data_IF_529334932833
#
_entry.id   IF_529334932833
#
_cell.length_a   1.000
_cell.length_b   1.000
_cell.length_c   1.000
_cell.angle_alpha   90.00
_cell.angle_beta   90.00
_cell.angle_gamma   90.00
#
_symmetry.space_group_name_H-M   'P 1'
#
loop_
_entity.id
_entity.type
_entity.pdbx_description
1 polymer ?
#
# COMPACT_ATOMS: atom_id res chain seq x y z
N UNK A 1 -46.94 2.92 31.93
CA UNK A 1 -46.75 3.93 32.98
C UNK A 1 -46.24 2.43 34.33
N UNK A 2 -45.61 2.68 34.81
CA UNK A 2 -44.66 2.03 35.54
C UNK A 2 -43.11 1.15 35.07
N UNK A 3 -41.91 1.68 35.24
CA UNK A 3 -41.20 2.29 35.86
C UNK A 3 -40.23 1.46 37.17
N UNK A 4 -38.79 1.53 36.20
CA UNK A 4 -37.36 1.03 36.77
C UNK A 4 -37.33 -0.03 38.31
N UNK A 5 -36.17 -0.32 38.07
CA UNK A 5 -34.71 0.11 38.94
C UNK A 5 -33.50 -1.27 38.00
N UNK A 6 -32.72 -0.44 37.57
CA UNK A 6 -31.56 -1.94 37.28
C UNK A 6 -30.61 -1.70 39.06
N UNK A 7 -30.44 -2.66 39.38
CA UNK A 7 -29.17 -2.76 40.99
C UNK A 7 -27.92 -3.84 40.14
N UNK A 8 -27.13 -3.39 40.40
CA UNK A 8 -25.30 -3.95 40.09
C UNK A 8 -24.90 -4.64 41.48
N UNK A 9 -24.33 -5.89 40.92
CA UNK A 9 -23.94 -6.26 42.22
C UNK A 9 -22.96 -7.18 41.78
N UNK A 10 -21.36 -7.10 41.85
CA UNK A 10 -20.43 -7.82 41.72
C UNK A 10 -19.84 -8.74 42.42
N UNK A 11 -19.70 -10.22 41.97
CA UNK A 11 -19.82 -11.55 42.09
C UNK A 11 -18.24 -11.86 42.13
N UNK A 12 -17.33 -11.54 43.96
CA UNK A 12 -15.97 -11.90 44.08
C UNK A 12 -15.96 -13.29 44.60
N UNK A 13 -15.21 -14.44 44.48
CA UNK A 13 -14.90 -15.80 44.74
C UNK A 13 -13.99 -15.54 45.49
N UNK A 14 -13.36 -15.76 46.72
CA UNK A 14 -12.26 -16.13 47.75
C UNK A 14 -12.31 -18.23 47.36
N UNK A 15 -11.27 -18.05 47.07
CA UNK A 15 -10.66 -20.19 47.18
C UNK A 15 -9.97 -20.32 48.99
N UNK A 16 -10.42 -20.59 49.54
CA UNK A 16 -9.95 -21.21 51.12
C UNK A 16 -8.93 -22.34 50.33
N UNK A 17 -8.05 -22.11 51.46
CA UNK A 17 -6.38 -23.09 51.71
C UNK A 17 -6.76 -24.31 52.69
N UNK A 18 -6.40 -25.49 51.97
CA UNK A 18 -6.18 -26.64 52.47
C UNK A 18 -5.81 -27.34 51.65
N UNK A 19 -4.51 -28.11 51.71
CA UNK A 19 -3.43 -28.30 53.05
C UNK A 19 -2.62 -29.81 52.18
N UNK A 20 -0.90 -29.92 52.93
CA UNK A 20 0.11 -30.44 52.24
C UNK A 20 -0.26 -31.99 52.43
N UNK A 21 0.53 -32.74 51.35
CA UNK A 21 0.44 -33.81 51.73
C UNK A 21 2.25 -34.39 50.45
N UNK A 22 3.45 -34.32 51.26
CA UNK A 22 4.68 -34.68 50.58
C UNK A 22 4.36 -36.10 50.61
N UNK A 23 5.06 -36.35 49.64
CA UNK A 23 5.87 -37.71 49.18
C UNK A 23 6.35 -37.72 47.97
N UNK A 24 7.77 -38.03 48.73
CA UNK A 24 9.29 -38.32 48.52
C UNK A 24 9.18 -40.06 47.75
N UNK A 25 9.60 -40.47 46.45
CA UNK A 25 10.14 -41.07 45.78
C UNK A 25 11.27 -40.97 44.63
N UNK A 26 12.33 -42.14 44.33
CA UNK A 26 13.46 -41.87 43.93
C UNK A 26 13.50 -41.70 42.38
N UNK A 27 14.52 -41.30 42.03
CA UNK A 27 14.88 -41.02 40.84
C UNK A 27 15.65 -42.37 40.23
N UNK A 28 15.65 -42.59 39.19
CA UNK A 28 16.35 -43.65 38.30
C UNK A 28 16.01 -43.01 37.14
N UNK A 29 17.32 -42.32 36.60
CA UNK A 29 17.72 -41.75 35.34
C UNK A 29 17.95 -43.32 34.43
N UNK A 30 17.09 -43.32 33.01
CA UNK A 30 17.78 -43.87 31.93
C UNK A 30 17.44 -43.56 30.54
N UNK A 31 18.03 -43.43 29.75
CA UNK A 31 18.08 -41.43 28.76
C UNK A 31 17.61 -42.63 27.67
N UNK A 32 16.35 -41.96 27.68
CA UNK A 32 15.22 -41.73 26.36
C UNK A 32 15.88 -40.79 25.15
N UNK A 33 16.09 -41.78 24.42
CA UNK A 33 16.39 -40.35 22.76
C UNK A 33 15.25 -39.99 22.75
N UNK A 34 15.08 -38.62 22.64
CA UNK A 34 13.95 -37.93 22.12
C UNK A 34 14.51 -37.31 20.99
N UNK A 35 13.65 -38.09 20.25
CA UNK A 35 13.66 -37.86 18.50
C UNK A 35 12.60 -36.05 18.63
N UNK A 36 13.06 -35.09 18.39
CA UNK A 36 12.44 -34.10 18.41
C UNK A 36 11.17 -33.57 17.38
N UNK A 37 10.07 -34.09 17.72
CA UNK A 37 8.61 -33.56 16.83
C UNK A 37 8.52 -32.12 17.04
N UNK A 38 8.51 -31.23 16.02
CA UNK A 38 8.68 -29.93 15.79
C UNK A 38 6.67 -29.82 16.62
N UNK A 39 7.16 -29.65 17.81
CA UNK A 39 5.53 -28.86 18.03
C UNK A 39 5.56 -28.06 17.99
N UNK A 40 4.08 -27.11 17.24
CA UNK A 40 3.76 -26.29 16.97
C UNK A 40 3.44 -25.23 18.25
N UNK A 41 4.51 -24.70 18.81
CA UNK A 41 4.42 -23.47 20.27
C UNK A 41 3.03 -22.58 19.61
N UNK A 42 1.87 -22.82 20.05
CA UNK A 42 0.74 -22.05 19.97
C UNK A 42 0.87 -21.54 21.18
N UNK A 43 1.32 -20.10 21.32
CA UNK A 43 1.30 -18.93 22.96
C UNK A 43 -0.12 -17.96 23.35
N UNK A 44 -0.70 -17.96 23.57
CA UNK A 44 -1.93 -17.06 24.64
C UNK A 44 -2.76 -16.46 23.35
N UNK A 45 -3.57 -16.83 22.79
CA UNK A 45 -3.90 -16.35 21.08
C UNK A 45 -4.05 -17.00 20.17
N UNK A 46 -3.58 -18.05 19.81
CA UNK A 46 -4.00 -19.13 19.09
C UNK A 46 -3.61 -19.04 17.54
N UNK A 47 -2.92 -17.71 17.15
CA UNK A 47 -3.16 -17.49 15.69
C UNK A 47 -1.76 -18.24 15.55
N UNK A 48 -1.26 -18.74 14.45
CA UNK A 48 -0.21 -19.61 14.10
C UNK A 48 0.77 -18.47 13.72
N UNK A 49 2.28 -18.61 13.30
CA UNK A 49 3.40 -18.08 12.94
C UNK A 49 3.33 -17.81 11.15
N UNK A 50 2.37 -18.73 10.63
CA UNK A 50 2.14 -18.47 9.54
C UNK A 50 1.49 -16.88 9.29
N UNK A 51 -0.20 -17.01 9.70
CA UNK A 51 -0.94 -16.09 9.48
C UNK A 51 -0.43 -14.43 10.49
N UNK A 52 -0.04 -14.64 11.57
CA UNK A 52 1.79 -13.47 11.81
C UNK A 52 2.32 -12.94 10.77
N UNK A 53 2.62 -13.76 9.84
CA UNK A 53 3.55 -13.34 8.59
C UNK A 53 2.60 -12.68 7.47
N UNK A 54 1.51 -13.41 7.51
CA UNK A 54 0.43 -12.71 6.36
C UNK A 54 -0.12 -11.62 7.18
N UNK A 55 -0.47 -11.47 8.22
CA UNK A 55 -1.10 -9.60 8.95
C UNK A 55 -0.01 -9.20 8.47
N UNK A 56 1.43 -9.40 8.86
CA UNK A 56 2.50 -8.39 8.91
C UNK A 56 2.47 -7.93 6.95
N UNK A 57 2.58 -9.23 6.04
CA UNK A 57 2.60 -8.74 4.88
C UNK A 57 1.59 -7.90 4.04
N UNK A 58 0.08 -8.37 4.70
CA UNK A 58 -1.07 -7.46 4.20
C UNK A 58 -1.09 -6.21 4.50
N UNK A 59 -0.24 -6.11 5.73
CA UNK A 59 0.13 -4.96 5.98
C UNK A 59 0.76 -3.54 5.59
N UNK A 60 2.10 -4.17 5.38
CA UNK A 60 3.34 -3.77 5.13
C UNK A 60 3.84 -3.90 3.21
N UNK A 61 3.65 -5.11 3.02
CA UNK A 61 4.24 -5.72 2.19
C UNK A 61 3.19 -5.41 0.60
N UNK A 62 1.95 -5.58 0.67
CA UNK A 62 1.26 -6.32 -0.37
C UNK A 62 1.02 -4.81 -1.06
N UNK A 63 0.86 -3.57 -0.50
CA UNK A 63 1.05 -2.22 -1.55
C UNK A 63 1.29 -2.17 -2.61
N UNK A 64 2.99 -2.94 -2.50
CA UNK A 64 3.86 -3.07 -3.86
C UNK A 64 3.87 -4.33 -4.10
N UNK A 65 4.14 -5.62 -3.73
CA UNK A 65 3.88 -6.87 -3.96
C UNK A 65 2.76 -7.49 -4.30
N UNK A 66 1.70 -6.86 -3.63
CA UNK A 66 0.31 -7.58 -4.24
C UNK A 66 -0.13 -8.33 -3.73
N UNK A 67 -1.25 -8.77 -3.07
CA UNK A 67 -2.03 -9.63 -1.87
C UNK A 67 -2.22 -10.76 -3.10
N UNK A 68 -1.62 -11.26 -4.09
CA UNK A 68 -1.14 -12.77 -4.56
C UNK A 68 0.61 -12.84 -4.67
N UNK A 69 1.36 -11.87 -4.04
CA UNK A 69 2.67 -12.24 -4.23
C UNK A 69 3.27 -11.67 -5.84
N UNK A 70 2.18 -11.47 -6.71
CA UNK A 70 3.19 -11.13 -7.90
C UNK A 70 3.28 -9.98 -8.45
N UNK A 71 2.99 -9.11 -7.55
CA UNK A 71 3.92 -7.46 -7.76
C UNK A 71 3.31 -6.67 -8.52
N UNK A 72 1.91 -7.19 -9.65
CA UNK A 72 0.93 -6.68 -10.54
C UNK A 72 -0.08 -5.67 -9.67
N UNK A 73 1.03 -4.57 -9.38
CA UNK A 73 0.11 -3.33 -8.14
C UNK A 73 -0.25 -2.16 -8.74
N UNK A 74 -1.21 -1.57 -8.69
CA UNK A 74 -0.77 0.23 -9.40
C UNK A 74 0.62 0.74 -8.88
N UNK A 75 0.97 0.73 -7.69
CA UNK A 75 2.01 1.51 -7.29
C UNK A 75 3.31 0.53 -8.16
N UNK A 76 3.62 -0.94 -8.32
CA UNK A 76 4.40 -1.55 -9.25
C UNK A 76 4.53 -0.97 -10.36
N UNK A 77 3.93 -0.02 -10.96
CA UNK A 77 3.78 0.82 -12.48
C UNK A 77 4.20 1.61 -12.14
N UNK A 78 4.15 2.39 -11.18
CA UNK A 78 5.30 3.71 -11.10
C UNK A 78 6.56 4.04 -10.55
N UNK A 79 7.18 2.98 -10.38
CA UNK A 79 8.36 2.10 -9.90
C UNK A 79 9.33 1.90 -11.37
N UNK A 80 10.28 2.86 -10.83
CA UNK A 80 11.31 2.95 -12.04
C UNK A 80 12.15 1.14 -12.35
N UNK A 81 12.20 0.65 -11.25
CA UNK A 81 12.60 -0.68 -11.31
C UNK A 81 11.14 -2.02 -10.37
N UNK A 82 10.67 -2.58 -10.89
CA UNK A 82 9.08 -3.03 -10.54
C UNK A 82 9.97 -4.00 -9.40
N UNK A 83 8.77 -4.19 -8.47
CA UNK A 83 8.79 -4.87 -7.50
C UNK A 83 9.12 -6.57 -7.62
N UNK A 84 9.88 -7.00 -7.21
CA UNK A 84 9.28 -9.03 -7.13
C UNK A 84 8.51 -9.40 -7.31
N UNK A 85 8.20 -10.19 -8.48
CA UNK A 85 7.48 -11.23 -8.70
C UNK A 85 7.40 -12.32 -8.27
N UNK A 86 6.83 -12.83 -6.64
CA UNK A 86 7.88 -14.32 -5.86
C UNK A 86 7.17 -14.95 -6.79
N UNK A 87 5.88 -15.08 -6.96
CA UNK A 87 5.14 -16.56 -8.24
C UNK A 87 6.27 -16.69 -8.98
N UNK A 88 6.87 -16.21 -9.59
CA UNK A 88 7.69 -16.63 -10.81
C UNK A 88 9.36 -16.46 -10.41
N UNK A 89 9.07 -16.60 -8.95
CA UNK A 89 11.08 -16.51 -8.22
C UNK A 89 11.16 -17.75 -7.84
N UNK A 90 12.24 -19.09 -8.06
CA UNK A 90 12.53 -19.72 -7.80
C UNK A 90 13.05 -19.75 -5.67
N UNK A 91 12.20 -20.56 -4.89
CA UNK A 91 13.11 -20.66 -3.42
C UNK A 91 14.61 -20.83 -3.25
N UNK A 92 14.98 -21.64 -5.02
CA UNK A 92 16.85 -21.80 -4.27
C UNK A 92 17.15 -20.46 -4.73
N UNK A 93 16.79 -19.67 -5.70
CA UNK A 93 17.32 -17.93 -6.33
C UNK A 93 17.15 -17.25 -5.26
N UNK A 94 15.82 -16.94 -4.79
CA UNK A 94 16.00 -16.13 -3.67
C UNK A 94 15.67 -16.80 -2.34
N UNK A 95 16.92 -17.01 -1.78
CA UNK A 95 17.14 -17.74 -0.51
C UNK A 95 16.14 -16.54 0.87
N UNK A 96 15.93 -17.60 1.84
CA UNK A 96 15.55 -16.87 3.13
C UNK A 96 16.80 -15.95 3.32
N UNK A 97 17.97 -16.46 4.07
CA UNK A 97 18.86 -15.52 3.93
C UNK A 97 18.50 -13.95 3.12
N UNK A 98 18.86 -14.11 1.63
CA UNK A 98 18.57 -13.11 1.36
C UNK A 98 17.34 -12.43 1.00
N UNK A 99 15.73 -13.17 1.51
CA UNK A 99 15.13 -12.26 2.15
C UNK A 99 15.17 -11.53 2.78
N UNK A 100 15.53 -12.41 4.31
CA UNK A 100 16.05 -11.39 5.42
C UNK A 100 16.53 -10.15 5.33
N UNK A 101 17.38 -10.40 4.70
CA UNK A 101 18.38 -8.68 4.39
C UNK A 101 18.01 -7.80 3.45
N UNK A 102 16.85 -8.26 2.25
CA UNK A 102 16.16 -7.63 1.45
C UNK A 102 14.85 -6.32 2.44
N UNK A 103 14.72 -7.08 3.29
CA UNK A 103 13.36 -6.59 4.24
C UNK A 103 14.24 -5.69 5.18
N UNK A 104 15.37 -6.22 5.93
CA UNK A 104 16.07 -5.36 7.09
C UNK A 104 16.54 -4.64 6.55
N UNK A 105 17.02 -4.67 5.37
CA UNK A 105 18.46 -3.67 5.26
C UNK A 105 17.68 -2.80 4.10
N UNK A 106 16.73 -3.62 3.09
CA UNK A 106 16.26 -2.80 1.92
C UNK A 106 17.21 -3.24 0.79
N UNK A 107 16.93 -2.14 -0.59
CA UNK A 107 17.91 -3.29 -1.41
C UNK A 107 18.46 -2.19 -2.06
N UNK A 108 19.40 -1.84 -2.20
CA UNK A 108 20.06 -0.41 -3.12
C UNK A 108 19.44 -0.13 -4.46
N UNK A 109 18.87 1.57 -4.63
CA UNK A 109 18.80 1.71 -6.05
C UNK A 109 17.33 0.87 -6.14
N UNK A 110 16.75 0.63 -5.44
CA UNK A 110 14.99 0.72 -5.50
C UNK A 110 14.53 1.04 -4.76
N UNK A 111 13.07 0.77 -5.28
CA UNK A 111 11.92 1.49 -3.74
C UNK A 111 11.73 0.53 -2.91
N UNK A 112 12.59 -0.45 -2.54
CA UNK A 112 12.59 -1.58 -1.50
C UNK A 112 13.28 -1.12 -0.16
N UNK A 113 12.50 -0.12 0.53
CA UNK A 113 13.00 0.85 1.64
C UNK A 113 13.61 -0.62 2.83
N UNK A 114 14.12 0.02 4.07
CA UNK A 114 14.87 -0.77 4.87
C UNK A 114 13.75 -0.75 6.15
N UNK A 115 13.27 -2.50 6.35
CA UNK A 115 11.85 -2.69 7.45
C UNK A 115 12.50 -2.32 8.77
N UNK A 116 13.70 -2.54 9.41
CA UNK A 116 14.50 -3.23 10.29
C UNK A 116 14.50 -2.01 11.57
N UNK A 117 14.08 -0.95 10.85
CA UNK A 117 13.97 0.19 11.95
C UNK A 117 12.51 0.23 12.65
N UNK A 118 11.49 -0.67 12.02
CA UNK A 118 9.83 -0.69 12.45
C UNK A 118 9.48 -2.49 12.46
N UNK A 119 10.06 -3.19 11.98
CA UNK A 119 10.36 -4.66 12.08
C UNK A 119 11.00 -4.64 13.48
N UNK A 120 10.78 -5.99 14.36
CA UNK A 120 11.45 -6.75 14.67
C UNK A 120 12.58 -8.17 14.22
N UNK A 121 13.16 -8.36 14.26
CA UNK A 121 13.91 -9.98 14.28
C UNK A 121 13.12 -10.97 13.77
N UNK A 122 12.26 -10.87 14.70
CA UNK A 122 11.30 -12.16 14.55
C UNK A 122 10.26 -11.97 13.55
N UNK A 123 9.64 -10.64 13.54
CA UNK A 123 8.45 -10.39 12.26
C UNK A 123 9.55 -10.50 11.07
N UNK A 124 10.57 -9.95 10.78
CA UNK A 124 11.26 -10.07 9.27
C UNK A 124 11.43 -11.29 9.07
N UNK A 125 11.79 -12.73 10.10
CA UNK A 125 11.54 -13.92 9.88
C UNK A 125 9.90 -14.14 9.69
N UNK A 126 9.13 -13.78 10.23
CA UNK A 126 7.71 -14.41 9.89
C UNK A 126 7.49 -13.73 8.42
N UNK A 127 7.39 -12.77 7.97
CA UNK A 127 7.07 -12.76 6.94
C UNK A 127 7.70 -13.12 5.66
N UNK A 128 9.03 -13.13 5.66
CA UNK A 128 10.14 -14.17 4.66
C UNK A 128 9.67 -15.36 4.33
N UNK A 129 9.18 -16.32 5.98
CA UNK A 129 9.09 -17.89 5.53
C UNK A 129 7.45 -17.66 5.31
N UNK A 130 6.54 -16.38 5.57
CA UNK A 130 4.92 -16.60 4.66
C UNK A 130 5.45 -16.37 3.39
N UNK A 131 6.03 -15.33 2.92
CA UNK A 131 6.21 -15.44 1.31
C UNK A 131 6.95 -16.15 0.88
N UNK A 132 7.54 -16.85 1.58
CA UNK A 132 8.13 -18.32 1.12
C UNK A 132 7.25 -19.27 0.61
N UNK A 133 6.50 -19.77 1.69
CA UNK A 133 5.68 -20.92 2.03
C UNK A 133 4.21 -20.81 0.94
N UNK A 134 3.68 -19.26 1.27
CA UNK A 134 2.52 -19.27 0.89
C UNK A 134 2.84 -18.94 -0.71
N UNK A 135 3.81 -18.23 -1.33
CA UNK A 135 4.02 -17.69 -2.67
C UNK A 135 4.95 -18.10 -3.48
N UNK A 136 5.75 -18.96 -3.01
CA UNK A 136 7.07 -19.38 -4.09
C UNK A 136 6.96 -20.95 -3.96
N UNK A 137 6.74 -21.84 -2.78
CA UNK A 137 6.70 -23.04 -2.79
C UNK A 137 4.98 -23.37 -2.55
N UNK A 138 4.01 -23.35 -2.30
CA UNK A 138 2.98 -23.27 -2.43
C UNK A 138 2.08 -23.64 -3.48
N UNK A 139 2.71 -22.11 -3.89
CA UNK A 139 2.00 -20.82 -5.08
C UNK A 139 0.32 -20.89 -4.93
N UNK A 140 0.23 -21.02 -3.84
CA UNK A 140 -1.22 -20.43 -2.84
C UNK A 140 -1.29 -19.06 -3.67
N UNK A 141 -2.74 -18.77 -3.77
CA UNK A 141 -3.15 -18.15 -4.04
C UNK A 141 -3.96 -16.97 -2.49
N UNK A 142 -3.25 -16.24 -1.94
CA UNK A 142 -2.90 -15.73 -0.67
C UNK A 142 -4.50 -15.04 -0.24
N UNK A 143 -4.75 -14.27 -1.13
CA UNK A 143 -6.29 -13.74 -1.21
C UNK A 143 -6.66 -13.18 -2.38
N UNK A 144 -8.10 -14.21 -2.36
CA UNK A 144 -9.09 -13.69 -3.90
C UNK A 144 -9.56 -12.23 -3.23
N UNK A 145 -9.48 -11.40 -3.64
CA UNK A 145 -10.05 -10.09 -3.53
C UNK A 145 -11.46 -10.06 -3.75
N UNK A 146 -12.25 -10.95 -4.56
CA UNK A 146 -13.57 -11.26 -4.74
C UNK A 146 -14.16 -12.71 -4.13
N UNK A 147 -14.22 -12.88 -2.97
CA UNK A 147 -15.09 -13.37 -2.33
C UNK A 147 -16.45 -13.40 -1.75
N UNK A 148 -16.74 -14.05 -0.87
CA UNK A 148 -18.27 -13.61 0.07
C UNK A 148 -17.99 -13.36 1.14
N UNK A 149 -16.37 -13.92 1.72
CA UNK A 149 -16.18 -13.48 3.18
C UNK A 149 -15.49 -11.86 2.89
N UNK A 150 -15.55 -11.17 1.67
CA UNK A 150 -14.65 -9.38 1.57
C UNK A 150 -16.27 -9.13 0.90
N UNK A 151 -17.64 -8.79 0.72
CA UNK A 151 -18.57 -8.41 0.56
C UNK A 151 -18.57 -8.95 -0.97
N UNK A 152 -17.70 -9.93 -1.25
CA UNK A 152 -18.28 -10.34 -2.94
C UNK A 152 -19.22 -11.51 -3.42
N UNK A 153 -20.51 -11.49 -2.95
CA UNK A 153 -21.05 -12.64 -2.89
C UNK A 153 -21.34 -12.89 -4.63
N UNK A 154 -20.99 -14.27 -5.09
CA UNK A 154 -21.66 -14.46 -6.45
C UNK A 154 -21.02 -13.47 -7.64
N UNK A 155 -19.31 -13.13 -7.21
CA UNK A 155 -18.87 -12.29 -7.87
C UNK A 155 -18.66 -13.19 -9.38
N UNK A 156 -18.31 -15.05 -9.18
CA UNK A 156 -18.52 -15.56 -10.46
C UNK A 156 -19.55 -15.25 -11.83
N UNK A 157 -21.05 -14.38 -11.18
CA UNK A 157 -21.53 -14.14 -12.70
C UNK A 157 -21.06 -13.53 -13.73
N UNK A 158 -20.08 -12.33 -13.01
CA UNK A 158 -19.33 -12.06 -13.95
C UNK A 158 -18.07 -12.30 -14.90
N UNK A 159 -18.24 -13.75 -14.84
CA UNK A 159 -16.61 -14.14 -15.37
C UNK A 159 -16.52 -14.07 -16.96
N UNK A 160 -17.65 -14.04 -17.73
CA UNK A 160 -17.19 -13.59 -18.92
C UNK A 160 -16.57 -12.17 -19.18
N UNK A 161 -16.39 -11.04 -18.16
CA UNK A 161 -15.61 -10.11 -18.50
C UNK A 161 -14.00 -10.96 -17.41
N UNK A 162 -13.80 -11.58 -16.88
CA UNK A 162 -12.52 -11.59 -16.47
C UNK A 162 -11.58 -11.70 -17.27
N UNK A 163 -11.46 -12.13 -18.65
CA UNK A 163 -10.68 -12.43 -19.15
C UNK A 163 -9.87 -10.89 -19.58
N UNK A 164 -10.48 -9.63 -19.47
CA UNK A 164 -10.79 -8.40 -20.04
C UNK A 164 -9.34 -7.36 -18.18
N UNK A 165 -10.26 -8.00 -16.90
CA UNK A 165 -9.79 -7.79 -16.39
C UNK A 165 -8.47 -8.13 -15.80
N UNK A 166 -7.96 -9.71 -15.81
CA UNK A 166 -6.82 -10.24 -16.22
C UNK A 166 -5.93 -9.56 -17.28
N UNK A 167 -6.61 -9.02 -17.61
CA UNK A 167 -5.42 -8.91 -19.45
C UNK A 167 -5.24 -10.02 -20.12
N UNK A 168 -5.75 -11.13 -20.18
CA UNK A 168 -6.12 -12.34 -21.19
C UNK A 168 -5.80 -11.77 -22.55
N UNK A 169 -7.06 -10.88 -22.30
CA UNK A 169 -7.30 -9.99 -23.83
C UNK A 169 -7.30 -8.73 -23.50
N UNK A 170 -6.93 -7.89 -24.95
CA UNK A 170 -6.60 -6.54 -24.50
C UNK A 170 -7.98 -5.63 -25.21
N UNK A 171 -7.92 -4.67 -24.02
CA UNK A 171 -9.05 -3.77 -24.14
C UNK A 171 -9.36 -3.09 -25.55
N UNK A 172 -8.28 -3.33 -26.48
CA UNK A 172 -7.80 -2.46 -28.19
C UNK A 172 -7.96 -3.35 -28.63
N UNK A 173 -8.59 -5.02 -28.57
CA UNK A 173 -9.04 -6.18 -29.34
C UNK A 173 -9.99 -5.53 -29.93
N UNK A 174 -9.69 -5.89 -31.75
CA UNK A 174 -10.36 -4.99 -32.38
C UNK A 174 -11.77 -6.06 -32.39
N UNK A 175 -12.81 -5.36 -32.22
CA UNK A 175 -14.31 -6.19 -31.82
C UNK A 175 -14.71 -6.96 -32.73
N UNK A 176 -14.88 -7.25 -34.19
CA UNK A 176 -14.47 -8.10 -35.22
C UNK A 176 -13.67 -9.49 -34.90
N UNK A 177 -12.92 -9.59 -34.19
CA UNK A 177 -11.89 -10.55 -33.68
C UNK A 177 -12.27 -11.58 -32.51
N UNK A 178 -13.37 -10.91 -31.64
CA UNK A 178 -14.11 -11.32 -30.44
C UNK A 178 -15.53 -12.34 -31.11
N UNK A 179 -14.97 -13.18 -30.15
CA UNK A 179 -16.42 -13.77 -29.67
C UNK A 179 -17.61 -13.04 -29.56
N UNK A 180 -18.88 -14.03 -29.58
CA UNK A 180 -20.03 -13.30 -29.05
C UNK A 180 -19.96 -13.04 -27.49
N UNK A 181 -19.65 -13.74 -26.97
CA UNK A 181 -19.21 -13.76 -25.09
C UNK A 181 -18.09 -13.17 -24.82
N UNK A 182 -17.27 -12.96 -25.71
CA UNK A 182 -15.99 -12.04 -24.88
C UNK A 182 -16.54 -10.61 -25.35
N UNK A 183 -17.54 -10.49 -26.36
CA UNK A 183 -18.02 -8.78 -26.49
C UNK A 183 -19.10 -8.42 -25.40
N UNK A 184 -19.87 -9.48 -25.30
CA UNK A 184 -20.39 -9.37 -23.63
C UNK A 184 -19.59 -8.94 -22.57
N UNK A 185 -18.49 -9.95 -22.05
CA UNK A 185 -17.43 -9.74 -21.30
C UNK A 185 -16.94 -8.36 -21.76
N UNK A 186 -16.40 -7.87 -23.06
CA UNK A 186 -15.80 -6.47 -22.95
C UNK A 186 -16.85 -5.83 -22.03
N UNK A 187 -18.50 -5.96 -22.84
CA UNK A 187 -19.27 -4.37 -22.35
C UNK A 187 -19.09 -4.03 -20.82
N UNK A 188 -19.38 -5.67 -20.28
CA UNK A 188 -19.40 -5.79 -18.88
C UNK A 188 -18.71 -5.23 -18.02
N UNK A 189 -17.00 -5.65 -18.41
CA UNK A 189 -16.08 -5.37 -17.78
C UNK A 189 -15.76 -3.16 -18.03
N UNK A 190 -15.95 -3.12 -19.37
CA UNK A 190 -15.91 -1.70 -19.26
C UNK A 190 -17.08 -0.67 -18.94
N UNK A 191 -18.01 -1.48 -18.61
CA UNK A 191 -19.10 -1.04 -17.73
C UNK A 191 -19.44 -0.82 -16.17
N UNK A 192 -18.89 -2.03 -15.47
CA UNK A 192 -19.02 -2.40 -14.24
C UNK A 192 -17.53 -2.67 -13.56
N UNK A 193 -16.54 -2.69 -14.44
CA UNK A 193 -15.36 -3.43 -13.81
C UNK A 193 -13.95 -2.49 -13.91
N UNK A 194 -14.07 -1.75 -14.76
CA UNK A 194 -12.65 -0.76 -15.15
C UNK A 194 -12.62 -0.03 -14.46
N UNK A 195 -13.49 0.65 -13.41
CA UNK A 195 -13.12 1.58 -12.39
C UNK A 195 -11.94 0.95 -11.23
N UNK A 196 -11.97 -0.25 -11.38
CA UNK A 196 -11.19 -1.08 -10.51
C UNK A 196 -10.22 -1.75 -11.03
N UNK A 197 -10.58 -1.83 -11.99
CA UNK A 197 -9.22 -2.87 -13.18
C UNK A 197 -9.01 -1.48 -14.22
N UNK A 198 -8.17 -0.65 -13.64
CA UNK A 198 -8.64 0.55 -14.93
C UNK A 198 -6.85 0.18 -15.74
N UNK A 199 -5.98 -0.74 -15.35
CA UNK A 199 -4.82 -1.11 -15.76
C UNK A 199 -4.87 -1.95 -16.49
N UNK A 200 -6.15 -2.52 -17.32
CA UNK A 200 -6.31 -3.95 -18.32
C UNK A 200 -5.62 -3.85 -19.35
N UNK A 201 -4.93 -4.37 -19.85
CA UNK A 201 -3.94 -4.60 -21.09
C UNK A 201 -4.58 -3.85 -22.35
N UNK A 202 -3.85 -3.42 -23.08
CA UNK A 202 -3.35 -2.76 -24.24
C UNK A 202 -2.86 -2.97 -24.79
N UNK A 203 -2.57 -3.17 -26.43
CA UNK A 203 -1.10 -3.46 -26.89
C UNK A 203 -0.89 -2.40 -27.53
N UNK A 204 -1.37 -1.12 -27.75
CA UNK A 204 -0.90 0.27 -28.59
C UNK A 204 -1.46 0.89 -27.72
N UNK A 205 -0.40 1.18 -26.81
CA UNK A 205 -0.97 2.23 -25.68
C UNK A 205 -0.19 4.10 -26.25
N UNK A 206 -1.06 4.30 -27.56
CA UNK A 206 -0.38 5.67 -27.66
C UNK A 206 -1.42 6.30 -26.79
N UNK A 207 -0.97 8.11 -27.08
CA UNK A 207 -1.04 9.14 -26.35
C UNK A 207 -2.31 9.13 -25.93
N UNK A 208 -3.24 8.73 -26.30
CA UNK A 208 -5.04 8.76 -25.74
C UNK A 208 -4.96 7.80 -24.82
N UNK A 209 -4.11 6.86 -24.73
CA UNK A 209 -4.37 6.22 -23.19
C UNK A 209 -3.33 6.51 -22.38
N UNK A 210 -2.86 7.60 -21.67
CA UNK A 210 -2.44 7.59 -20.47
C UNK A 210 -2.84 7.33 -19.46
N UNK A 211 -2.62 5.99 -18.70
CA UNK A 211 -3.21 5.85 -17.85
C UNK A 211 -3.53 7.15 -16.56
N UNK A 212 -4.75 7.45 -17.31
CA UNK A 212 -5.34 8.85 -16.16
C UNK A 212 -6.17 7.82 -15.00
N UNK A 213 -6.82 8.11 -14.23
CA UNK A 213 -7.43 7.71 -13.62
C UNK A 213 -8.88 8.17 -13.74
N UNK A 214 -9.70 6.99 -14.68
CA UNK A 214 -10.92 7.53 -15.49
C UNK A 214 -12.37 7.45 -14.52
N UNK A 215 -12.36 8.28 -13.48
CA UNK A 215 -13.48 9.11 -12.57
C UNK A 215 -14.53 9.71 -13.29
N UNK A 216 -15.50 9.10 -13.18
CA UNK A 216 -16.89 9.84 -13.78
C UNK A 216 -17.62 10.69 -13.64
N UNK A 217 -18.13 11.28 -14.71
CA UNK A 217 -20.31 11.54 -14.74
C UNK A 217 -20.80 10.74 -16.08
N UNK A 218 -21.35 9.51 -16.42
CA UNK A 218 -22.55 9.41 -16.96
C UNK A 218 -23.54 10.22 -15.77
N UNK A 219 -24.60 11.23 -16.07
CA UNK A 219 -24.90 11.33 -17.36
C UNK A 219 -26.07 12.76 -16.50
N UNK A 220 -25.95 13.65 -16.14
CA UNK A 220 -26.83 14.37 -16.32
C UNK A 220 -27.20 16.27 -16.59
N UNK A 221 -25.66 16.00 -17.32
CA UNK A 221 -25.66 17.71 -17.94
C UNK A 221 -26.40 17.99 -18.51
N UNK A 222 -26.57 19.30 -18.77
CA UNK A 222 -27.63 20.22 -19.51
C UNK A 222 -26.89 20.97 -20.91
N UNK A 223 -27.26 20.84 -22.02
CA UNK A 223 -26.70 21.25 -23.08
C UNK A 223 -27.25 22.83 -23.51
N UNK A 224 -28.14 23.62 -22.72
CA UNK A 224 -28.46 24.66 -22.86
C UNK A 224 -27.49 26.03 -22.00
N UNK A 225 -26.65 25.31 -21.03
CA UNK A 225 -25.67 26.58 -20.09
C UNK A 225 -24.82 25.78 -20.18
N UNK A 226 -23.71 26.39 -20.83
CA UNK A 226 -22.00 25.64 -20.71
C UNK A 226 -21.34 25.94 -19.75
N UNK A 227 -21.35 25.32 -18.61
CA UNK A 227 -20.38 25.26 -17.14
C UNK A 227 -19.31 24.89 -18.37
N UNK A 228 -18.09 25.71 -18.16
CA UNK A 228 -16.96 25.08 -18.43
C UNK A 228 -16.64 24.03 -17.53
N UNK A 229 -16.37 22.85 -18.10
CA UNK A 229 -16.18 21.73 -17.92
C UNK A 229 -15.05 21.64 -17.11
N UNK A 230 -13.98 21.96 -16.44
CA UNK A 230 -12.71 22.14 -16.38
C UNK A 230 -12.23 20.23 -16.54
N UNK A 231 -11.15 21.28 -17.23
CA UNK A 231 -10.11 19.94 -17.76
C UNK A 231 -9.47 18.81 -16.78
N UNK A 232 -9.68 18.98 -15.44
CA UNK A 232 -9.18 17.83 -14.76
C UNK A 232 -10.36 16.92 -14.03
N UNK A 233 -11.12 15.73 -14.48
CA UNK A 233 -11.68 15.08 -14.07
C UNK A 233 -11.85 14.76 -12.39
N UNK A 234 -12.48 15.69 -11.71
CA UNK A 234 -12.68 15.51 -10.02
C UNK A 234 -13.58 14.20 -9.28
N UNK A 235 -13.22 13.57 -10.23
CA UNK A 235 -14.30 12.03 -9.77
C UNK A 235 -13.46 11.72 -9.09
N UNK A 236 -12.30 11.04 -8.33
CA UNK A 236 -11.52 10.92 -7.60
C UNK A 236 -10.91 12.38 -6.93
N UNK A 237 -11.51 12.55 -5.34
CA UNK A 237 -10.81 13.62 -4.62
C UNK A 237 -9.49 12.92 -4.33
N UNK A 238 -9.06 12.26 -4.82
CA UNK A 238 -7.14 11.87 -4.58
C UNK A 238 -6.54 12.09 -6.38
N UNK A 239 -7.34 12.57 -7.15
CA UNK A 239 -6.79 12.35 -8.34
C UNK A 239 -5.88 13.71 -8.02
N UNK A 240 -6.38 14.72 -7.94
CA UNK A 240 -6.15 16.15 -7.98
C UNK A 240 -4.55 16.11 -7.02
N UNK A 241 -4.74 14.95 -6.04
CA UNK A 241 -3.56 14.81 -4.87
C UNK A 241 -2.16 14.40 -5.45
N UNK A 242 -2.40 13.62 -6.84
CA UNK A 242 -1.39 12.66 -7.81
C UNK A 242 -0.73 13.82 -8.67
N UNK A 243 -1.14 14.70 -8.76
CA UNK A 243 -0.06 16.09 -9.71
C UNK A 243 0.69 17.30 -8.87
N UNK A 244 1.85 16.79 -9.20
CA UNK A 244 3.08 17.90 -8.90
C UNK A 244 2.76 19.07 -8.66
N UNK A 245 3.17 19.78 -7.94
CA UNK A 245 3.35 21.41 -8.10
C UNK A 245 4.49 21.40 -9.49
N UNK A 246 4.38 22.75 -10.49
CA UNK A 246 4.88 23.10 -11.24
C UNK A 246 6.19 23.52 -10.84
N UNK A 247 7.37 23.51 -10.67
CA UNK A 247 8.89 24.33 -10.41
C UNK A 247 9.81 23.90 -11.53
N UNK A 248 9.42 25.11 -12.35
CA UNK A 248 10.36 25.07 -14.23
C UNK A 248 11.81 25.55 -13.47
N UNK A 249 12.63 26.42 -12.67
CA UNK A 249 13.84 27.17 -11.93
C UNK A 249 14.21 26.33 -10.78
N UNK A 250 13.67 24.83 -10.90
CA UNK A 250 14.79 23.96 -9.68
C UNK A 250 16.01 23.82 -9.79
N UNK A 251 17.14 24.32 -9.11
CA UNK A 251 18.29 23.81 -9.59
C UNK A 251 18.38 21.62 -9.46
N UNK A 252 19.29 22.03 -10.06
CA UNK A 252 19.94 20.40 -10.25
C UNK A 252 19.55 19.36 -9.56
N UNK A 253 19.90 20.16 -7.54
CA UNK A 253 19.74 19.12 -6.88
C UNK A 253 18.37 18.69 -6.07
N UNK A 254 17.78 19.87 -6.43
CA UNK A 254 16.07 20.08 -6.16
C UNK A 254 15.24 19.47 -7.06
N UNK A 255 15.97 19.23 -8.42
CA UNK A 255 15.17 18.59 -9.72
C UNK A 255 15.49 16.93 -8.90
N UNK A 256 16.75 16.60 -8.73
CA UNK A 256 17.05 15.01 -8.62
C UNK A 256 15.81 14.76 -7.44
N UNK A 257 15.66 15.68 -6.41
CA UNK A 257 14.95 15.28 -5.14
C UNK A 257 13.37 14.96 -5.70
N UNK A 258 13.36 16.00 -6.85
CA UNK A 258 11.66 15.70 -7.21
C UNK A 258 11.43 14.39 -7.66
N UNK A 259 12.22 14.12 -9.23
CA UNK A 259 12.16 12.91 -9.04
C UNK A 259 12.67 11.65 -8.10
N UNK A 260 13.10 11.60 -7.10
CA UNK A 260 13.04 11.08 -6.14
C UNK A 260 12.24 10.21 -4.98
N UNK A 261 11.22 12.04 -5.40
CA UNK A 261 10.01 12.08 -4.14
C UNK A 261 9.35 11.72 -4.94
N UNK A 262 8.84 11.77 -6.46
CA UNK A 262 7.81 11.29 -6.97
C UNK A 262 7.69 9.97 -7.40
N UNK A 263 8.89 9.47 -7.61
CA UNK A 263 9.43 8.15 -7.75
C UNK A 263 9.02 7.31 -6.23
N UNK A 264 9.26 7.40 -4.97
CA UNK A 264 9.14 6.51 -3.92
C UNK A 264 8.58 7.34 -2.96
N UNK A 265 8.29 8.51 -2.71
CA UNK A 265 7.68 9.73 -1.38
C UNK A 265 6.16 9.84 -1.86
N UNK A 266 5.69 9.98 -3.16
CA UNK A 266 4.76 10.74 -3.66
C UNK A 266 3.26 9.21 -3.18
N UNK A 267 4.05 8.28 -3.48
CA UNK A 267 2.81 7.34 -3.64
C UNK A 267 2.05 6.77 -2.00
N UNK A 268 2.18 7.68 -0.75
CA UNK A 268 2.14 8.03 0.15
C UNK A 268 1.70 9.19 0.91
N UNK A 269 2.60 10.25 0.23
CA UNK A 269 2.81 11.76 0.65
C UNK A 269 1.66 12.37 -0.72
N UNK A 270 1.09 11.39 -1.55
CA UNK A 270 0.87 12.37 -3.00
C UNK A 270 1.62 13.29 -3.04
N UNK A 271 1.59 13.63 -4.47
CA UNK A 271 2.70 14.15 -5.38
C UNK A 271 2.35 15.85 -5.41
N UNK A 272 1.43 16.17 -4.66
CA UNK A 272 1.29 17.40 -3.97
C UNK A 272 1.81 17.41 -2.80
N UNK A 273 2.50 16.55 -2.15
CA UNK A 273 2.62 16.31 -0.85
C UNK A 273 2.02 16.74 0.11
N UNK A 274 0.33 16.37 0.14
CA UNK A 274 -0.40 16.51 0.58
C UNK A 274 -0.68 15.48 1.98
N UNK A 275 -0.54 14.33 1.17
CA UNK A 275 -0.84 12.75 2.08
C UNK A 275 -2.73 12.68 1.79
N UNK A 276 -3.22 13.14 1.02
CA UNK A 276 -4.57 13.01 0.86
C UNK A 276 -4.84 12.43 -0.66
N UNK A 277 -3.60 11.82 -0.86
CA UNK A 277 -3.92 10.74 -2.59
C UNK A 277 -4.78 9.27 -1.83
N UNK A 278 -4.93 8.13 -3.02
CA UNK A 278 -5.53 7.25 -2.52
C UNK A 278 -5.35 6.69 -1.23
N UNK A 279 -3.86 6.48 -1.28
CA UNK A 279 -2.80 5.55 -0.37
C UNK A 279 -3.33 6.08 1.13
N UNK A 280 -2.81 7.91 1.04
CA UNK A 280 -2.23 8.59 2.48
C UNK A 280 -3.64 8.67 3.50
N UNK A 281 -4.37 8.27 2.26
CA UNK A 281 -5.82 8.72 3.32
C UNK A 281 -6.10 7.47 3.97
N UNK A 282 -5.73 6.13 3.85
CA UNK A 282 -5.97 5.03 4.55
C UNK A 282 -4.85 4.45 5.02
N UNK A 283 -3.83 5.12 5.19
CA UNK A 283 -2.50 4.72 6.27
C UNK A 283 -3.03 5.74 7.40
N UNK A 284 -2.83 4.84 8.27
CA UNK A 284 -2.73 4.98 10.17
C UNK A 284 -1.35 4.90 10.79
N UNK A 285 -0.88 5.81 11.23
CA UNK A 285 -1.10 7.15 11.19
C UNK A 285 -0.97 7.57 9.71
N UNK A 286 -2.10 8.63 9.33
CA UNK A 286 -1.83 9.14 8.05
C UNK A 286 -0.61 10.14 8.05
N UNK A 287 0.14 10.51 6.65
CA UNK A 287 0.66 10.46 6.27
C UNK A 287 1.02 12.59 6.89
N UNK A 288 1.82 13.09 7.15
CA UNK A 288 1.64 14.36 7.45
C UNK A 288 1.56 14.80 6.25
N UNK A 289 1.08 16.07 6.06
CA UNK A 289 0.91 17.22 4.80
C UNK A 289 2.07 17.64 5.07
N UNK A 290 2.93 17.36 4.09
CA UNK A 290 4.08 18.43 4.00
C UNK A 290 3.96 19.87 3.22
N UNK A 291 2.92 19.85 2.40
CA UNK A 291 2.62 21.43 2.12
C UNK A 291 1.51 22.10 3.21
N UNK A 292 1.07 21.50 4.58
CA UNK A 292 0.92 22.30 5.81
C UNK A 292 2.05 23.80 5.88
N UNK A 293 1.78 24.93 5.54
CA UNK A 293 2.92 25.60 5.87
C UNK A 293 3.53 26.12 7.37
N UNK A 294 2.53 25.67 8.07
CA UNK A 294 3.05 26.16 9.94
C UNK A 294 4.02 24.60 10.02
N UNK A 295 4.31 23.60 9.43
CA UNK A 295 4.93 22.65 9.65
C UNK A 295 5.81 22.64 8.80
N UNK A 296 6.17 22.55 7.47
CA UNK A 296 7.13 22.94 6.90
C UNK A 296 8.02 23.66 7.06
N UNK A 297 7.39 25.39 7.75
CA UNK A 297 8.50 26.02 8.10
C UNK A 297 8.68 26.12 9.35
N UNK A 298 8.25 25.07 10.43
CA UNK A 298 9.14 24.96 11.60
C UNK A 298 9.83 23.82 11.71
N UNK A 299 10.29 22.94 9.97
CA UNK A 299 11.25 21.69 9.68
C UNK A 299 12.59 22.35 9.57
N UNK A 300 13.64 22.22 9.60
CA UNK A 300 14.65 22.88 9.12
C UNK A 300 15.32 21.09 8.40
N UNK A 301 16.12 21.66 7.24
CA UNK A 301 16.44 20.54 6.48
C UNK A 301 17.05 18.96 7.42
N UNK A 302 17.73 19.40 7.82
CA UNK A 302 18.38 18.20 9.09
C UNK A 302 17.64 17.48 9.68
N UNK A 303 16.02 18.29 9.97
CA UNK A 303 15.17 17.35 10.44
C UNK A 303 14.26 16.58 9.32
N UNK A 304 14.01 17.67 8.36
CA UNK A 304 12.88 16.48 7.24
C UNK A 304 14.22 14.81 7.07
N UNK A 305 15.88 15.52 6.43
CA UNK A 305 16.56 14.24 6.10
C UNK A 305 16.62 13.77 7.21
N UNK A 306 16.96 13.74 8.59
CA UNK A 306 16.78 12.97 9.47
C UNK A 306 15.74 11.50 9.29
N UNK A 307 14.11 12.02 8.99
CA UNK A 307 13.17 11.29 9.25
C UNK A 307 12.95 10.78 8.18
N UNK A 308 13.93 11.21 6.80
CA UNK A 308 13.88 10.44 5.55
C UNK A 308 14.94 8.99 5.86
N UNK A 309 16.12 9.65 6.42
CA UNK A 309 16.98 8.37 6.85
C UNK A 309 16.70 7.42 7.88
N UNK A 310 16.18 7.53 8.68
CA UNK A 310 16.03 7.23 9.61
C UNK A 310 14.19 6.56 9.97
N UNK A 311 13.48 7.02 8.97
CA UNK A 311 12.32 6.64 9.27
C UNK A 311 11.26 7.36 10.41
N UNK A 312 10.07 6.59 10.67
CA UNK A 312 9.40 7.42 11.62
C UNK A 312 8.79 5.68 12.80
N UNK A 313 9.72 5.81 13.82
CA UNK A 313 9.26 4.63 14.64
C UNK A 313 7.81 4.84 14.62
N UNK A 314 6.73 3.18 14.72
CA UNK A 314 5.46 3.92 14.86
C UNK A 314 4.43 3.71 14.01
N UNK A 315 5.06 4.08 12.90
CA UNK A 315 4.09 4.50 11.48
C UNK A 315 4.32 3.56 10.11
N UNK A 316 3.85 4.32 9.08
CA UNK A 316 4.43 3.30 7.64
C UNK A 316 4.96 3.91 7.05
N UNK A 317 6.44 4.44 7.54
CA UNK A 317 7.11 5.41 7.07
C UNK A 317 8.12 4.26 7.60
N UNK A 318 9.38 3.95 6.39
CA UNK A 318 10.42 3.30 6.38
C UNK A 318 11.60 3.87 7.04
N UNK A 319 12.98 3.45 6.67
CA UNK A 319 13.86 4.20 6.74
C UNK A 319 14.61 3.75 5.32
N UNK A 320 15.50 5.10 4.96
CA UNK A 320 16.10 4.67 3.55
C UNK A 320 16.91 4.80 3.65
N UNK A 321 17.96 4.92 4.08
CA UNK A 321 19.30 4.70 4.40
C UNK A 321 20.04 3.77 4.30
N UNK A 322 19.64 2.87 4.03
CA UNK A 322 20.00 1.74 3.44
C UNK A 322 19.88 1.52 1.71
N UNK A 323 19.20 2.65 0.96
CA UNK A 323 18.90 2.55 -0.28
C UNK A 323 18.97 3.87 -1.15
N UNK A 324 18.83 5.02 -0.42
CA UNK A 324 19.24 6.20 -0.75
C UNK A 324 20.61 6.88 -0.17
N UNK A 325 21.62 7.42 -0.96
CA UNK A 325 22.88 8.20 -0.13
C UNK A 325 22.24 9.36 0.16
N UNK A 326 23.65 9.65 1.23
CA UNK A 326 23.56 10.90 1.56
C UNK A 326 22.77 12.10 0.87
N UNK A 327 23.62 12.01 -0.53
CA UNK A 327 22.87 13.29 -1.63
C UNK A 327 21.89 13.18 -1.68
N UNK A 328 21.13 11.68 -2.05
CA UNK A 328 19.46 11.84 -2.15
C UNK A 328 18.98 12.42 -1.29
N UNK A 329 19.14 11.99 -0.11
CA UNK A 329 18.35 12.14 0.75
C UNK A 329 18.68 13.92 1.27
N UNK A 330 19.52 14.56 1.14
CA UNK A 330 19.13 15.92 0.67
C UNK A 330 18.94 16.64 -0.43
N UNK A 331 18.79 16.16 -1.38
CA UNK A 331 18.29 16.31 -2.78
C UNK A 331 16.21 16.05 -2.13
N UNK A 332 16.18 15.28 -1.91
CA UNK A 332 14.73 15.31 -1.24
C UNK A 332 14.72 16.50 -0.65
N UNK A 333 15.25 16.58 1.06
CA UNK A 333 14.60 17.72 1.97
C UNK A 333 14.84 19.03 1.27
N UNK A 334 15.49 19.09 0.04
CA UNK A 334 15.92 20.01 -0.83
C UNK A 334 14.70 20.75 -1.48
N UNK A 335 13.96 19.71 -2.39
CA UNK A 335 12.45 19.77 -3.05
C UNK A 335 11.82 19.87 -2.23
N UNK A 336 11.42 19.50 -0.96
CA UNK A 336 10.44 19.28 -0.15
C UNK A 336 10.46 20.66 0.26
N UNK A 337 11.62 21.82 0.70
CA UNK A 337 11.40 23.29 1.33
C UNK A 337 11.30 23.73 0.03
N UNK A 338 11.75 23.43 -1.43
CA UNK A 338 11.44 24.66 -2.58
C UNK A 338 9.81 24.47 -2.90
N UNK A 339 9.11 23.25 -2.59
CA UNK A 339 8.12 22.41 -3.32
C UNK A 339 7.11 23.38 -2.60
N UNK A 340 7.40 23.58 -1.25
CA UNK A 340 5.84 23.37 -0.26
C UNK A 340 6.05 24.55 0.99
N UNK A 341 7.32 25.38 0.64
CA UNK A 341 7.46 26.48 1.67
C UNK A 341 6.46 27.31 1.19
N UNK A 342 6.00 28.45 2.10
CA UNK A 342 5.25 29.36 1.79
C UNK A 342 5.90 30.65 0.61
N UNK A 343 4.91 30.85 -0.34
CA UNK A 343 6.17 31.55 -1.96
C UNK A 343 6.21 30.63 -3.08
N UNK A 344 6.06 29.26 -2.74
CA UNK A 344 6.47 28.22 -3.87
C UNK A 344 4.59 28.36 -4.79
N UNK A 345 5.29 28.40 -6.01
CA UNK A 345 3.62 28.31 -7.10
C UNK A 345 3.24 27.28 -6.72
N UNK A 346 1.38 28.14 -6.73
CA UNK A 346 0.91 26.80 -5.91
C UNK A 346 0.58 25.71 -6.93
N UNK A 347 0.96 24.59 -6.13
CA UNK A 347 -0.29 23.41 -6.95
C UNK A 347 -1.25 23.61 -7.35
N UNK A 348 -2.02 22.89 -8.63
CA UNK A 348 -2.86 23.37 -9.34
C UNK A 348 -4.15 23.40 -8.15
N UNK A 349 -4.64 23.38 -7.30
CA UNK A 349 -5.50 23.30 -6.26
C UNK A 349 -5.74 25.09 -5.86
N UNK A 350 -4.62 25.64 -5.06
CA UNK A 350 -4.40 27.35 -5.08
C UNK A 350 -5.07 27.96 -6.12
N UNK A 351 -4.54 27.70 -7.30
CA UNK A 351 -5.17 28.13 -8.90
C UNK A 351 -6.62 28.18 -8.86
N UNK A 352 -7.26 26.97 -8.57
CA UNK A 352 -8.65 27.19 -8.67
C UNK A 352 -9.41 27.31 -7.21
N UNK A 353 -8.73 27.49 -6.59
CA UNK A 353 -9.72 28.31 -5.25
C UNK A 353 -9.28 29.87 -5.52
N UNK A 354 -8.17 30.31 -5.68
CA UNK A 354 -8.05 31.78 -6.18
C UNK A 354 -8.58 31.88 -7.14
N UNK A 355 -8.51 31.10 -8.02
CA UNK A 355 -9.49 31.81 -9.73
C UNK A 355 -11.04 31.51 -9.06
N UNK A 356 -11.63 31.03 -8.05
CA UNK A 356 -12.69 30.83 -7.85
C UNK A 356 -13.34 31.58 -6.79
N UNK A 357 -12.14 32.26 -6.13
CA UNK A 357 -12.70 33.36 -5.06
C UNK A 357 -12.59 34.64 -6.42
N UNK A 358 -11.63 34.89 -6.73
CA UNK A 358 -11.69 36.04 -7.76
C UNK A 358 -13.03 35.79 -9.02
N UNK A 359 -14.07 35.03 -9.63
CA UNK A 359 -14.83 34.90 -10.04
C UNK A 359 -16.09 35.44 -9.56
N UNK A 360 -15.82 36.00 -7.89
CA UNK A 360 -17.32 36.01 -7.19
C UNK A 360 -17.25 37.10 -6.51
N UNK A 361 -16.17 38.28 -7.09
CA UNK A 361 -16.21 39.63 -7.02
C UNK A 361 -16.68 40.44 -8.29
#
# INVERSE_FOLDING_TARGET
>A
MLGLVLAGGKVGVEWGSAGGAEVVAEAVAEPVTEEVTEAVVTEAGGESRHERGRRIYNYRCYFCHGYSGNARTLAASFMARPPRDFTATSPELLTREVMLEAIRDGRPGSAMAAFGTILTADEVALVADFVRQEFMIDGAVNTRYHIEANGWGNHERYAAAFPFALGEIALDQEEATLTSEQLVGKRLFMSACITCHDRSRVREPELVWESRPVSFPRGSYSHRDPVPVDAVASASIHALHDIPPSLPDLDPEARLGEKLFQGNCAFCHGADGTGKNWIGRFLEPPPRNLADPAFITAMSSERLEAAIREGIPGSSMPAWKGVLSETEVRAIGRYLLAAFSPGAPPGLQERDRLGSAASRN
#
